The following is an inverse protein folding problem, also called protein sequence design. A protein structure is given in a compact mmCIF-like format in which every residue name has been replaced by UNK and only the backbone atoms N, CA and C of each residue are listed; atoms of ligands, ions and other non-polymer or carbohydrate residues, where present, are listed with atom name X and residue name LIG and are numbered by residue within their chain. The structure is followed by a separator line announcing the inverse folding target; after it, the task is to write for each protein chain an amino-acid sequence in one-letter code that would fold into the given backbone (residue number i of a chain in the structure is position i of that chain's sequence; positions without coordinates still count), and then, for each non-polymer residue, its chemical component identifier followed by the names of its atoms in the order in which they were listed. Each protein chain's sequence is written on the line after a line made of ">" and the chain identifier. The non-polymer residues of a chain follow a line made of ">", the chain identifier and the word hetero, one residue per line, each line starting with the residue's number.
data_IF_282904707881
#
_entry.id   IF_282904707881
#
_cell.length_a   1.000
_cell.length_b   1.000
_cell.length_c   1.000
_cell.angle_alpha   90.00
_cell.angle_beta   90.00
_cell.angle_gamma   90.00
#
_symmetry.space_group_name_H-M   'P 1'
#
loop_
_entity.id
_entity.type
_entity.pdbx_description
1 polymer ?
#
# COMPACT_ATOMS: atom_id res chain seq x y z
N UNK A 1 -26.17 18.97 -8.85
CA UNK A 1 -27.40 18.64 -8.63
C UNK A 1 -27.63 17.52 -9.13
N UNK A 2 -28.45 16.78 -8.03
CA UNK A 2 -29.05 15.71 -8.23
C UNK A 2 -30.43 15.58 -9.09
N UNK A 3 -30.65 14.67 -9.76
CA UNK A 3 -32.33 14.64 -10.29
C UNK A 3 -32.42 13.35 -10.32
N UNK A 4 -33.46 13.00 -9.48
CA UNK A 4 -34.61 12.00 -9.48
C UNK A 4 -35.33 11.87 -10.22
N UNK A 5 -35.18 11.00 -11.36
CA UNK A 5 -36.61 10.23 -11.75
C UNK A 5 -36.71 8.97 -11.59
N UNK A 6 -37.88 8.60 -12.06
CA UNK A 6 -38.77 7.27 -11.94
C UNK A 6 -37.48 5.97 -11.64
N UNK A 7 -37.06 4.91 -11.38
CA UNK A 7 -35.61 4.45 -11.37
C UNK A 7 -34.56 5.07 -12.07
N UNK A 8 -34.47 6.10 -11.96
CA UNK A 8 -32.73 7.03 -12.18
C UNK A 8 -32.21 7.53 -11.29
N UNK A 9 -31.30 7.67 -11.08
CA UNK A 9 -30.62 8.94 -10.39
C UNK A 9 -29.48 9.29 -11.86
N UNK A 10 -29.55 10.73 -11.60
CA UNK A 10 -28.55 11.47 -12.10
C UNK A 10 -27.43 12.38 -11.30
N UNK A 11 -26.63 12.50 -11.71
CA UNK A 11 -25.73 13.55 -10.94
C UNK A 11 -25.47 14.56 -12.03
N UNK A 12 -26.02 15.93 -11.55
CA UNK A 12 -25.31 16.93 -12.81
C UNK A 12 -24.52 17.93 -12.15
N UNK A 13 -23.15 18.40 -12.62
CA UNK A 13 -22.39 19.65 -12.08
C UNK A 13 -22.34 20.61 -12.79
N UNK A 14 -22.40 21.75 -11.63
CA UNK A 14 -22.14 22.87 -12.52
C UNK A 14 -20.91 23.04 -13.02
N UNK A 15 -20.45 23.52 -14.23
CA UNK A 15 -19.07 23.86 -14.32
C UNK A 15 -18.96 25.35 -14.47
N UNK A 16 -18.58 25.82 -13.93
CA UNK A 16 -17.88 27.44 -13.36
C UNK A 16 -19.38 28.17 -13.64
N UNK A 17 -20.33 28.04 -13.15
CA UNK A 17 -21.13 28.82 -13.66
C UNK A 17 -21.74 28.72 -14.96
N UNK A 18 -21.53 27.86 -15.85
CA UNK A 18 -22.00 28.28 -17.73
C UNK A 18 -22.87 26.94 -17.29
N UNK A 19 -23.31 26.05 -16.54
CA UNK A 19 -24.24 25.17 -17.00
C UNK A 19 -24.29 24.01 -15.95
N UNK A 20 -25.49 23.32 -15.48
CA UNK A 20 -25.42 21.61 -15.16
C UNK A 20 -25.05 20.71 -16.19
N UNK A 21 -23.74 19.86 -16.34
CA UNK A 21 -23.68 18.97 -17.01
C UNK A 21 -23.57 17.42 -16.67
N UNK A 22 -23.59 16.43 -16.86
CA UNK A 22 -23.07 15.22 -16.89
C UNK A 22 -21.78 15.28 -16.10
N UNK A 23 -21.00 14.38 -15.48
CA UNK A 23 -19.48 14.91 -15.01
C UNK A 23 -18.48 14.52 -15.98
N UNK A 24 -18.85 13.42 -16.75
CA UNK A 24 -18.37 12.77 -17.89
C UNK A 24 -18.02 13.91 -19.37
N UNK A 25 -19.09 14.89 -19.15
CA UNK A 25 -18.76 15.86 -20.28
C UNK A 25 -17.34 16.90 -20.22
N UNK A 26 -16.97 16.70 -18.52
CA UNK A 26 -15.79 17.82 -18.43
C UNK A 26 -14.92 17.57 -17.67
N UNK A 27 -15.23 16.50 -16.80
CA UNK A 27 -14.60 16.05 -15.69
C UNK A 27 -13.55 14.59 -16.30
N UNK A 28 -12.07 14.30 -15.83
CA UNK A 28 -11.49 13.69 -15.98
C UNK A 28 -11.98 12.38 -15.45
N UNK A 29 -11.64 11.66 -15.88
CA UNK A 29 -12.11 9.90 -14.93
C UNK A 29 -11.57 9.91 -13.55
N UNK A 30 -10.33 10.93 -12.92
CA UNK A 30 -10.28 10.66 -11.61
C UNK A 30 -11.32 11.57 -11.11
N UNK A 31 -11.41 12.67 -11.80
CA UNK A 31 -12.80 13.42 -10.56
C UNK A 31 -13.83 12.63 -10.79
N UNK A 32 -14.10 11.93 -11.65
CA UNK A 32 -15.60 11.45 -11.74
C UNK A 32 -15.50 10.46 -10.73
N UNK A 33 -14.15 9.36 -10.60
CA UNK A 33 -14.21 8.78 -9.92
C UNK A 33 -14.13 9.47 -8.64
N UNK A 34 -13.60 10.51 -8.00
CA UNK A 34 -13.40 10.95 -6.86
C UNK A 34 -15.45 11.30 -6.60
N UNK A 35 -15.88 11.88 -7.54
CA UNK A 35 -17.36 12.28 -6.83
C UNK A 35 -17.92 11.14 -6.34
N UNK A 36 -17.69 10.03 -7.40
CA UNK A 36 -18.44 9.05 -7.29
C UNK A 36 -18.45 7.96 -5.63
N UNK A 37 -17.36 8.11 -5.65
CA UNK A 37 -16.50 7.98 -4.38
C UNK A 37 -17.70 8.61 -3.20
N UNK A 38 -17.58 9.88 -3.19
CA UNK A 38 -18.07 11.07 -2.13
C UNK A 38 -19.34 10.75 -2.17
N UNK A 39 -20.79 10.58 -3.57
CA UNK A 39 -21.30 10.17 -3.18
C UNK A 39 -22.08 9.19 -2.76
N UNK A 40 -21.24 8.22 -2.61
CA UNK A 40 -21.02 6.30 -2.50
C UNK A 40 -21.10 7.11 -0.63
N UNK A 41 -19.91 7.40 -0.25
CA UNK A 41 -19.95 7.66 0.90
C UNK A 41 -21.05 8.62 1.79
N UNK A 42 -21.58 9.89 0.77
CA UNK A 42 -22.30 10.12 1.53
C UNK A 42 -23.86 9.59 1.86
N UNK A 43 -24.20 8.64 0.56
CA UNK A 43 -25.04 8.30 0.51
C UNK A 43 -25.46 6.98 1.64
N UNK A 44 -24.07 6.20 1.88
CA UNK A 44 -24.43 5.28 3.51
C UNK A 44 -24.39 6.01 4.37
N UNK A 45 -23.36 7.29 4.87
CA UNK A 45 -24.01 8.00 5.85
C UNK A 45 -24.95 8.00 6.29
N UNK A 46 -25.90 8.78 5.38
CA UNK A 46 -27.13 9.53 5.18
C UNK A 46 -28.07 8.20 5.45
N UNK A 47 -27.90 6.98 4.78
CA UNK A 47 -28.72 6.02 5.02
C UNK A 47 -28.77 4.73 6.11
N UNK A 48 -27.39 4.65 6.38
CA UNK A 48 -27.49 3.86 7.85
C UNK A 48 -27.02 4.40 9.23
N UNK A 49 -26.46 5.96 9.32
CA UNK A 49 -25.87 6.69 9.91
C UNK A 49 -25.20 5.83 10.44
N UNK A 50 -25.29 5.80 12.30
CA UNK A 50 -24.13 4.78 13.11
C UNK A 50 -24.29 3.36 12.75
N UNK A 51 -25.03 3.06 12.13
CA UNK A 51 -24.88 1.64 11.54
C UNK A 51 -23.85 1.63 10.65
N UNK A 52 -23.65 2.65 9.55
CA UNK A 52 -22.47 2.42 9.08
C UNK A 52 -20.65 2.19 9.34
N UNK A 53 -20.93 0.90 9.65
CA UNK A 53 -19.24 0.47 10.88
C UNK A 53 -17.75 -0.15 10.18
N UNK A 54 -18.55 -0.51 8.96
CA UNK A 54 -18.02 -1.50 7.77
C UNK A 54 -17.93 -1.16 6.71
N UNK A 55 -16.94 -0.86 5.80
CA UNK A 55 -16.77 -0.72 4.56
C UNK A 55 -16.08 -1.51 3.39
N UNK A 56 -16.20 -1.84 2.81
CA UNK A 56 -14.70 -2.75 1.32
C UNK A 56 -14.40 -1.79 0.38
N UNK A 57 -13.90 -0.92 0.29
CA UNK A 57 -13.56 -0.64 -0.75
C UNK A 57 -12.35 -1.24 -1.94
N UNK A 58 -12.42 -1.64 -2.98
CA UNK A 58 -11.59 -2.63 -3.76
C UNK A 58 -11.03 -1.54 -4.65
N UNK A 59 -9.80 -1.79 -4.91
CA UNK A 59 -9.19 -0.78 -5.77
C UNK A 59 -9.41 0.34 -6.55
N UNK A 60 -10.71 1.14 -5.16
CA UNK A 60 -10.78 2.63 -5.35
C UNK A 60 -9.65 3.31 -6.10
N UNK A 61 -10.35 4.64 -6.69
CA UNK A 61 -9.00 6.01 -6.78
C UNK A 61 -8.29 5.29 -7.33
N UNK A 62 -8.34 4.51 -8.38
CA UNK A 62 -6.43 3.91 -9.15
C UNK A 62 -6.14 5.71 -10.26
N UNK A 63 -7.27 5.96 -10.65
CA UNK A 63 -7.81 7.26 -11.89
C UNK A 63 -6.96 8.31 -11.10
N UNK A 64 -7.07 8.53 -9.79
CA UNK A 64 -7.12 9.42 -8.63
C UNK A 64 -5.68 10.04 -8.46
N UNK A 65 -5.28 11.30 -8.96
CA UNK A 65 -4.31 11.86 -8.69
C UNK A 65 -3.70 12.18 -7.33
N UNK A 66 -2.50 11.88 -7.28
CA UNK A 66 -1.61 11.71 -5.89
C UNK A 66 -2.10 12.94 -4.68
N UNK A 67 -2.08 13.90 -4.86
CA UNK A 67 -2.60 14.75 -4.66
C UNK A 67 -4.20 14.61 -3.47
N UNK A 68 -5.01 14.85 -4.58
CA UNK A 68 -6.50 14.24 -4.37
C UNK A 68 -6.77 12.25 -3.49
N UNK A 69 -5.59 11.76 -3.19
CA UNK A 69 -5.63 10.51 -3.26
C UNK A 69 -4.94 11.05 -0.94
N UNK A 70 -4.61 11.69 -0.54
CA UNK A 70 -4.16 12.43 0.36
C UNK A 70 -5.44 12.47 1.00
N UNK A 71 -6.10 13.68 0.52
CA UNK A 71 -7.47 14.28 0.97
C UNK A 71 -8.23 13.44 1.20
N UNK A 72 -8.47 12.18 0.35
CA UNK A 72 -9.73 11.04 0.82
C UNK A 72 -9.21 10.01 1.91
N UNK A 73 -7.93 9.98 1.95
CA UNK A 73 -7.44 9.40 3.35
C UNK A 73 -8.11 10.80 4.71
N UNK A 74 -7.82 11.86 4.64
CA UNK A 74 -8.44 12.67 5.62
C UNK A 74 -10.01 12.63 5.58
N UNK A 75 -10.54 12.38 4.52
CA UNK A 75 -11.92 12.28 4.47
C UNK A 75 -11.99 11.26 5.15
N UNK A 76 -11.76 10.10 4.94
CA UNK A 76 -12.24 8.98 5.54
C UNK A 76 -12.07 9.03 7.08
N UNK A 77 -10.66 9.60 7.59
CA UNK A 77 -10.56 9.64 8.98
C UNK A 77 -11.56 10.48 9.79
N UNK A 78 -11.67 11.61 9.48
CA UNK A 78 -12.07 13.26 9.69
C UNK A 78 -13.76 12.32 9.84
N UNK A 79 -14.06 11.84 8.56
CA UNK A 79 -16.04 11.60 8.36
C UNK A 79 -16.63 10.64 8.73
N UNK A 80 -15.61 9.57 9.14
CA UNK A 80 -16.12 8.22 9.23
C UNK A 80 -14.85 7.61 10.82
N UNK A 81 -14.91 8.35 11.35
CA UNK A 81 -14.16 7.55 12.79
C UNK A 81 -14.37 6.50 13.50
N UNK A 82 -15.66 5.98 13.01
CA UNK A 82 -16.19 4.83 13.63
C UNK A 82 -16.48 3.54 13.04
N UNK A 83 -16.04 4.00 11.64
CA UNK A 83 -16.40 2.84 9.93
C UNK A 83 -14.94 2.41 10.22
N UNK A 84 -15.08 0.84 10.15
CA UNK A 84 -13.81 0.07 9.82
C UNK A 84 -13.74 -0.11 7.99
N UNK A 85 -12.72 0.05 7.61
CA UNK A 85 -12.87 0.01 6.31
C UNK A 85 -11.38 -0.95 5.93
N UNK A 86 -11.84 -1.82 5.10
CA UNK A 86 -10.85 -2.75 4.12
C UNK A 86 -10.52 -2.29 2.72
N UNK A 87 -9.19 -1.89 2.83
CA UNK A 87 -8.72 -1.46 1.43
C UNK A 87 -8.19 -2.25 0.65
N UNK A 88 -8.19 -2.17 -0.78
CA UNK A 88 -7.49 -2.79 -1.09
C UNK A 88 -6.82 -2.16 -2.54
N UNK A 89 -5.55 -2.23 -2.68
CA UNK A 89 -4.92 -1.91 -3.94
C UNK A 89 -3.67 -2.22 -4.01
N UNK A 90 -3.20 -2.11 -5.77
CA UNK A 90 -2.53 -2.68 -6.34
C UNK A 90 -0.77 -1.40 -6.26
N UNK A 91 -1.34 -0.36 -5.96
CA UNK A 91 -0.32 1.06 -6.29
C UNK A 91 0.08 1.03 -4.68
N UNK A 92 1.45 1.20 -4.57
CA UNK A 92 2.50 1.22 -3.81
C UNK A 92 2.52 2.71 -3.04
N UNK A 93 2.11 3.72 -3.66
CA UNK A 93 2.25 4.84 -3.79
C UNK A 93 0.97 5.63 -2.73
N UNK A 94 0.01 4.93 -3.40
CA UNK A 94 -1.37 4.78 -2.08
C UNK A 94 -1.35 4.28 -0.89
N UNK A 95 -0.66 2.90 -0.82
CA UNK A 95 -0.62 2.24 0.62
C UNK A 95 0.70 3.36 1.23
N UNK A 96 1.51 3.98 0.87
CA UNK A 96 2.08 4.73 1.92
C UNK A 96 1.34 6.03 2.00
N UNK A 97 0.75 6.56 1.19
CA UNK A 97 -0.45 7.69 1.80
C UNK A 97 -1.24 7.51 2.95
N UNK A 98 -1.72 6.10 2.46
CA UNK A 98 -2.71 5.53 3.71
C UNK A 98 -2.15 5.19 5.16
N UNK A 99 -0.66 5.00 5.09
CA UNK A 99 0.18 4.82 6.02
C UNK A 99 0.48 5.86 6.48
N UNK A 100 0.61 6.97 5.98
CA UNK A 100 1.49 8.26 6.27
C UNK A 100 0.57 9.22 7.04
N UNK A 101 -0.31 9.21 6.30
CA UNK A 101 -1.98 9.97 7.29
C UNK A 101 -2.67 9.29 7.83
N UNK A 102 -2.31 8.14 8.49
CA UNK A 102 -2.57 7.05 9.84
C UNK A 102 -3.84 6.94 9.47
N UNK A 103 -4.32 6.73 8.22
CA UNK A 103 -5.61 5.79 7.43
C UNK A 103 -5.70 4.32 8.20
N UNK A 104 -4.63 3.81 7.86
CA UNK A 104 -4.12 1.71 7.72
C UNK A 104 -3.04 1.93 9.15
N UNK A 105 -3.16 0.71 9.52
CA UNK A 105 -2.66 0.34 11.03
C UNK A 105 -2.31 -0.33 11.10
N UNK A 106 -2.54 -1.55 9.99
CA UNK A 106 -2.45 -2.72 9.57
C UNK A 106 -2.27 -3.06 8.12
N UNK A 107 -1.05 -3.92 7.42
CA UNK A 107 -1.63 -4.26 5.59
C UNK A 107 -0.74 -5.70 5.66
N UNK A 108 -1.57 -6.40 4.34
CA UNK A 108 -1.39 -7.30 4.07
C UNK A 108 -1.00 -7.28 2.62
N UNK A 109 0.29 -8.24 2.15
CA UNK A 109 0.94 -7.94 1.38
C UNK A 109 0.21 -9.41 0.43
N UNK A 110 -0.25 -9.84 -0.70
CA UNK A 110 -0.32 -10.70 -1.25
C UNK A 110 0.76 -10.92 -2.42
N UNK A 111 0.97 -11.84 -2.52
CA UNK A 111 2.70 -12.18 -3.44
C UNK A 111 1.96 -13.20 -4.29
N UNK A 112 1.59 -14.15 -4.35
CA UNK A 112 1.02 -14.98 -5.18
C UNK A 112 -0.56 -15.58 -5.48
N UNK A 113 -0.68 -15.98 -6.46
CA UNK A 113 -2.26 -16.54 -6.58
C UNK A 113 -2.15 -17.82 -7.59
N UNK A 114 -3.10 -18.57 -6.80
CA UNK A 114 -3.03 -20.27 -7.64
C UNK A 114 -4.66 -20.12 -7.78
N UNK A 115 -5.22 -21.08 -8.82
CA UNK A 115 -6.54 -21.23 -8.69
C UNK A 115 -6.60 -22.33 -7.08
N UNK A 116 -5.70 -23.11 -7.57
CA UNK A 116 -6.09 -24.03 -6.01
C UNK A 116 -5.91 -23.87 -4.56
N UNK A 117 -4.89 -22.44 -4.74
CA UNK A 117 -5.18 -21.85 -3.42
C UNK A 117 -5.61 -20.25 -2.97
N UNK A 118 -5.77 -19.74 -4.27
CA UNK A 118 -6.46 -18.46 -4.14
C UNK A 118 -5.27 -17.40 -3.58
N UNK A 119 -5.06 -16.41 -2.80
CA UNK A 119 -4.33 -15.60 -2.39
C UNK A 119 -3.84 -15.87 -1.29
N UNK A 120 -2.13 -15.88 -1.84
CA UNK A 120 -1.07 -16.14 -0.08
C UNK A 120 -0.96 -14.67 -0.25
N UNK A 121 -0.66 -14.64 1.15
CA UNK A 121 0.47 -13.34 1.84
C UNK A 121 1.94 -14.18 1.62
N UNK A 122 2.43 -13.18 1.64
CA UNK A 122 3.85 -13.28 1.51
C UNK A 122 4.36 -13.74 2.86
N UNK A 123 5.05 -15.15 2.99
CA UNK A 123 5.38 -15.52 4.81
C UNK A 123 6.55 -16.10 3.91
N UNK A 124 7.92 -15.66 4.85
CA UNK A 124 8.89 -16.13 4.18
C UNK A 124 9.58 -17.67 4.35
N UNK A 125 8.64 -17.90 5.61
CA UNK A 125 8.81 -19.69 5.12
C UNK A 125 8.43 -19.96 4.27
N UNK A 126 7.18 -20.04 3.57
CA UNK A 126 6.43 -20.68 2.26
C UNK A 126 6.72 -20.53 1.51
N UNK A 127 7.58 -19.14 1.51
CA UNK A 127 8.14 -18.61 -0.38
C UNK A 127 9.43 -19.44 -0.35
N UNK A 128 10.70 -19.45 0.50
CA UNK A 128 11.42 -20.49 0.74
C UNK A 128 11.25 -21.96 0.47
N UNK A 129 10.06 -22.28 0.92
CA UNK A 129 9.33 -23.63 0.55
C UNK A 129 8.80 -24.01 -0.87
N UNK A 130 8.57 -22.99 -1.35
CA UNK A 130 7.85 -23.34 -3.01
C UNK A 130 8.90 -23.03 -3.62
N UNK A 131 9.70 -22.35 -3.60
CA UNK A 131 10.95 -22.02 -4.28
C UNK A 131 12.01 -23.33 -4.22
N UNK A 132 12.54 -23.59 -3.39
CA UNK A 132 12.80 -24.99 -3.17
C UNK A 132 11.72 -26.30 -3.76
N UNK A 133 10.92 -26.32 -3.93
CA UNK A 133 9.57 -27.12 -4.80
C UNK A 133 10.03 -27.49 -5.91
N UNK A 134 9.94 -26.15 -6.46
CA UNK A 134 10.26 -25.61 -7.76
C UNK A 134 11.39 -25.95 -8.32
N UNK A 135 12.59 -25.83 -7.43
CA UNK A 135 13.98 -26.41 -7.81
C UNK A 135 13.85 -28.37 -8.24
N UNK A 136 13.12 -28.57 -6.73
CA UNK A 136 13.18 -30.31 -6.88
C UNK A 136 12.49 -30.34 -8.64
N UNK A 137 11.48 -30.26 -8.80
CA UNK A 137 10.71 -30.04 -9.74
C UNK A 137 11.56 -29.71 -11.06
N UNK A 138 12.62 -29.36 -11.06
CA UNK A 138 13.76 -28.11 -11.99
C UNK A 138 12.94 -27.46 -12.79
N UNK A 139 11.98 -26.79 -12.42
CA UNK A 139 11.77 -25.12 -12.80
C UNK A 139 12.33 -24.04 -12.71
N UNK A 140 13.41 -24.02 -12.83
CA UNK A 140 14.55 -23.10 -12.68
C UNK A 140 13.36 -21.76 -12.76
N UNK A 141 13.20 -21.26 -14.15
CA UNK A 141 12.84 -20.15 -14.34
C UNK A 141 11.90 -20.02 -13.23
N UNK A 142 10.81 -20.85 -12.79
CA UNK A 142 9.34 -20.42 -11.84
C UNK A 142 10.26 -19.90 -10.68
N UNK A 143 11.17 -21.27 -10.17
CA UNK A 143 12.00 -20.41 -8.75
C UNK A 143 12.68 -19.11 -8.77
N UNK A 144 13.53 -19.14 -10.09
CA UNK A 144 13.93 -17.43 -10.06
C UNK A 144 12.87 -16.22 -10.19
N UNK A 145 11.89 -16.80 -10.28
CA UNK A 145 10.95 -15.47 -11.15
C UNK A 145 10.16 -15.18 -9.62
N UNK A 146 9.71 -16.59 -8.59
CA UNK A 146 9.43 -16.04 -7.56
C UNK A 146 10.49 -15.83 -6.08
N UNK A 147 11.97 -16.30 -6.69
CA UNK A 147 12.87 -15.67 -5.60
C UNK A 147 13.33 -14.22 -5.96
N UNK A 148 13.11 -13.43 -7.12
CA UNK A 148 12.91 -12.18 -7.42
C UNK A 148 11.95 -10.78 -7.22
N UNK A 149 10.52 -11.66 -7.31
CA UNK A 149 9.79 -11.02 -6.86
C UNK A 149 9.69 -10.89 -5.19
N UNK A 150 9.95 -11.49 -4.61
CA UNK A 150 10.59 -11.59 -3.22
C UNK A 150 11.50 -11.04 -2.34
N UNK A 151 12.63 -11.04 -2.91
CA UNK A 151 13.58 -9.69 -2.91
C UNK A 151 13.39 -8.63 -3.27
N UNK A 152 12.25 -8.28 -4.40
CA UNK A 152 11.76 -6.77 -4.65
C UNK A 152 10.96 -6.86 -3.45
N UNK A 153 10.32 -7.49 -2.66
CA UNK A 153 9.20 -7.07 -1.71
C UNK A 153 9.71 -6.46 -1.07
N UNK A 154 10.89 -7.54 -0.53
CA UNK A 154 11.87 -7.59 1.08
C UNK A 154 12.59 -5.99 0.62
N UNK A 155 13.28 -5.74 -0.59
CA UNK A 155 14.45 -4.79 -0.65
C UNK A 155 13.51 -3.28 -0.67
N UNK A 156 11.97 -3.14 -0.70
CA UNK A 156 11.49 -2.06 -1.10
C UNK A 156 10.92 -1.59 0.79
N UNK A 157 10.55 -2.92 1.37
CA UNK A 157 9.96 -2.61 2.45
C UNK A 157 11.52 -2.51 3.60
N UNK A 158 12.40 -2.72 3.06
CA UNK A 158 14.01 -2.12 4.30
C UNK A 158 14.30 -0.87 3.63
N UNK A 159 13.95 -0.49 2.17
CA UNK A 159 14.04 1.30 2.01
C UNK A 159 12.98 1.76 2.61
N UNK A 160 11.84 1.32 2.86
CA UNK A 160 10.62 1.99 3.75
C UNK A 160 10.92 2.03 5.19
N UNK A 161 11.43 1.20 5.82
CA UNK A 161 11.67 0.83 7.20
C UNK A 161 12.47 1.25 7.70
N UNK A 162 13.93 1.59 6.41
CA UNK A 162 14.88 2.02 7.45
C UNK A 162 15.05 3.28 6.49
N UNK A 163 14.18 4.02 6.21
CA UNK A 163 14.57 5.29 5.20
C UNK A 163 15.85 5.24 4.51
N UNK A 164 16.16 4.44 3.61
CA UNK A 164 17.46 4.23 2.77
C UNK A 164 17.63 4.85 1.49
N UNK A 165 18.26 5.54 1.19
CA UNK A 165 18.62 6.63 0.46
C UNK A 165 18.58 6.26 -0.90
N UNK A 166 17.55 6.43 -2.05
CA UNK A 166 17.56 5.87 -3.06
C UNK A 166 18.17 6.88 -4.19
N UNK A 167 18.36 6.76 -5.36
CA UNK A 167 18.53 7.66 -6.00
C UNK A 167 16.80 8.02 -7.09
N UNK A 168 16.24 9.41 -7.34
CA UNK A 168 14.96 9.25 -7.21
C UNK A 168 15.07 9.26 -9.19
N UNK A 169 13.90 8.68 -8.95
CA UNK A 169 13.43 8.00 -10.11
C UNK A 169 12.07 8.55 -10.47
N UNK A 170 11.97 9.34 -11.64
CA UNK A 170 10.66 9.81 -12.34
C UNK A 170 9.39 9.39 -12.59
N UNK A 171 9.36 7.95 -13.08
CA UNK A 171 8.31 6.53 -12.82
C UNK A 171 8.50 5.65 -11.56
N UNK A 172 8.84 5.64 -10.67
CA UNK A 172 9.10 5.02 -9.40
C UNK A 172 9.23 3.76 -8.96
N UNK A 173 9.75 3.56 -10.59
CA UNK A 173 9.94 2.10 -10.49
C UNK A 173 12.08 1.66 -10.28
N UNK A 174 11.98 0.86 -9.19
CA UNK A 174 13.10 0.60 -8.81
C UNK A 174 13.87 -1.02 -9.32
N UNK A 175 15.07 -1.25 -9.72
CA UNK A 175 15.51 -2.45 -9.96
C UNK A 175 15.61 -3.40 -8.32
N UNK A 176 16.05 -4.18 -8.25
CA UNK A 176 16.84 -5.06 -7.11
C UNK A 176 18.20 -4.56 -6.68
N UNK A 177 18.78 -4.32 -8.00
CA UNK A 177 19.56 -3.68 -7.67
C UNK A 177 20.32 -2.11 -7.34
N UNK A 178 19.33 -1.65 -7.40
CA UNK A 178 19.60 -0.11 -6.64
C UNK A 178 19.12 -0.17 -5.35
N UNK A 179 17.56 -1.22 -4.68
CA UNK A 179 17.30 -1.24 -3.59
C UNK A 179 17.57 -2.12 -2.88
N UNK A 180 18.44 -3.30 -2.93
CA UNK A 180 19.20 -3.95 -2.09
C UNK A 180 20.82 -3.56 -1.30
N UNK A 181 21.51 -2.82 -2.40
CA UNK A 181 22.88 -2.41 -1.70
C UNK A 181 22.27 -0.96 -0.90
N UNK A 182 21.71 -0.45 -1.38
CA UNK A 182 21.25 1.05 -0.14
C UNK A 182 20.61 0.55 0.82
N UNK A 183 19.64 -0.50 0.83
CA UNK A 183 19.31 -0.97 1.92
C UNK A 183 19.75 -1.28 3.23
N UNK A 184 20.60 -2.66 2.33
CA UNK A 184 21.67 -3.01 3.49
C UNK A 184 22.60 -2.55 3.92
N UNK A 185 22.78 -1.84 3.26
CA UNK A 185 24.24 -0.66 3.59
C UNK A 185 23.49 0.56 4.69
N UNK A 186 22.24 0.73 4.50
CA UNK A 186 21.33 1.62 5.69
C UNK A 186 21.30 0.79 7.15
N UNK A 187 20.94 -0.85 7.01
CA UNK A 187 20.48 -1.38 8.26
C UNK A 187 22.19 -2.10 8.62
N UNK A 188 22.80 -2.19 8.19
CA UNK A 188 24.38 -2.19 8.72
C UNK A 188 24.61 -1.28 9.09
N UNK A 189 24.17 -0.10 8.72
CA UNK A 189 24.93 1.42 9.54
C UNK A 189 24.07 1.65 11.11
N UNK A 190 22.72 1.32 11.03
CA UNK A 190 21.55 1.45 11.97
C UNK A 190 22.18 0.19 12.76
N UNK A 191 22.59 -0.99 12.67
CA UNK A 191 22.91 -2.09 13.34
C UNK A 191 23.68 -1.46 14.24
N UNK A 192 24.77 -0.93 13.17
CA UNK A 192 26.37 -0.50 14.05
C UNK A 192 25.63 1.12 15.32
N UNK A 193 25.09 1.07 14.95
CA UNK A 193 24.85 2.27 15.79
C UNK A 193 23.83 1.80 17.29
N UNK A 194 23.03 1.14 16.85
CA UNK A 194 22.37 0.27 17.52
C UNK A 194 23.17 -0.64 18.76
N UNK A 195 24.24 -1.04 18.25
CA UNK A 195 25.46 -2.02 19.01
C UNK A 195 25.74 -0.95 19.60
N UNK A 196 26.53 0.33 19.48
CA UNK A 196 27.58 1.49 20.55
C UNK A 196 26.42 1.90 21.27
N UNK A 197 24.67 1.91 21.48
CA UNK A 197 23.88 1.95 22.49
C UNK A 197 23.65 1.21 23.14
N UNK A 198 23.29 -0.35 22.73
CA UNK A 198 23.59 -1.27 23.79
C UNK A 198 24.73 -1.34 24.55
N UNK A 199 26.10 -1.17 24.38
CA UNK A 199 27.10 -1.07 24.67
C UNK A 199 26.95 0.46 25.85
N UNK A 200 26.42 1.66 25.22
CA UNK A 200 26.18 2.91 26.39
C UNK A 200 25.53 2.64 27.37
N UNK A 201 24.29 1.50 27.24
CA UNK A 201 23.17 1.34 28.37
C UNK A 201 23.46 -0.43 29.23
N UNK A 202 24.68 -0.65 28.90
CA UNK A 202 25.23 -1.85 29.41
C UNK A 202 24.40 -2.82 29.33
N UNK A 203 23.51 -3.40 28.22
CA UNK A 203 22.97 -4.20 27.69
C UNK A 203 23.62 -5.28 26.91
N UNK A 204 24.33 -5.98 27.80
CA UNK A 204 25.33 -7.05 26.99
C UNK A 204 24.55 -7.94 25.90
N UNK A 205 23.34 -8.33 26.46
CA UNK A 205 22.62 -10.02 25.69
C UNK A 205 22.54 -9.59 24.58
N UNK A 206 21.94 -7.97 24.51
CA UNK A 206 21.37 -7.21 23.55
C UNK A 206 22.72 -6.19 21.98
N UNK A 207 23.86 -6.49 22.80
CA UNK A 207 24.80 -6.16 21.92
C UNK A 207 25.28 -7.61 21.32
N UNK A 208 25.47 -8.64 22.16
CA UNK A 208 25.98 -9.82 21.20
C UNK A 208 25.41 -10.59 20.12
N UNK A 209 23.62 -9.90 20.68
CA UNK A 209 22.32 -10.73 19.55
C UNK A 209 22.78 -9.93 17.98
N UNK A 210 23.10 -8.57 18.07
CA UNK A 210 23.52 -7.66 17.26
C UNK A 210 24.69 -7.55 16.91
N UNK A 211 25.86 -8.19 17.61
CA UNK A 211 26.81 -8.67 16.89
C UNK A 211 27.07 -9.81 15.86
N UNK A 212 25.85 -11.01 16.12
CA UNK A 212 26.29 -11.47 15.56
C UNK A 212 25.68 -11.84 14.58
N UNK A 213 24.23 -10.64 14.31
CA UNK A 213 23.71 -10.01 13.05
C UNK A 213 24.42 -9.86 12.57
N UNK A 214 25.65 -8.97 12.65
CA UNK A 214 26.32 -7.90 11.74
C UNK A 214 27.57 -8.85 11.10
N UNK A 215 27.82 -9.78 11.83
CA UNK A 215 29.04 -11.06 11.46
C UNK A 215 28.41 -11.77 10.29
N UNK A 216 27.20 -12.06 10.31
CA UNK A 216 25.97 -12.86 8.97
C UNK A 216 26.12 -11.61 7.84
N UNK A 217 26.40 -10.82 7.84
CA UNK A 217 26.28 -9.40 6.95
C UNK A 217 27.85 -9.31 6.37
#
# INVERSE_FOLDING_TARGET
>A
KLISEPAKLSLNVDFYGRGHFPPGAFHSEGHQDGMGLCLYLALMKHTLGDAFRFSVLDDVLMSVDSSHRREVCRLLKAEFPNTQFVLTTHDRVWLQYMRTEGLIQKSETFGGWTVETGPRVWDDKDVWKEIAAQLEEQKVSVAATLLRRYLDHVGNGLCDGTRAKVDYRGDGQYTLGELLPTSLSQVRKDLKQARQAAQSWGKSDLEQEIAQVLAAY
#
